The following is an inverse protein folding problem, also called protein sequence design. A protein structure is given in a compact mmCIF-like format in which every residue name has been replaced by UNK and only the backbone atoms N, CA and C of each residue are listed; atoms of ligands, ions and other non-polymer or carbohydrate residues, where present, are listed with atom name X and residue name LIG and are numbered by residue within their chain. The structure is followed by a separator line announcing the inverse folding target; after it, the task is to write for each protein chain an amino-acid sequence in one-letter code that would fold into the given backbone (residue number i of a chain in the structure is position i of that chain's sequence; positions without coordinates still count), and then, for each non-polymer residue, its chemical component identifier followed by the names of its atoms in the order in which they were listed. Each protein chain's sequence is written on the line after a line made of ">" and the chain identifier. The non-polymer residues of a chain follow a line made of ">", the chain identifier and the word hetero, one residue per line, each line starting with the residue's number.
data_IF_968089820263
#
_entry.id   IF_968089820263
#
_cell.length_a   1.000
_cell.length_b   1.000
_cell.length_c   1.000
_cell.angle_alpha   90.00
_cell.angle_beta   90.00
_cell.angle_gamma   90.00
#
_symmetry.space_group_name_H-M   'P 1'
#
loop_
_entity.id
_entity.type
_entity.pdbx_description
1 polymer ?
#
# COMPACT_ATOMS: atom_id res chain seq x y z
N UNK A 1 14.75 -22.29 -14.11
CA UNK A 1 13.70 -22.54 -13.59
C UNK A 1 13.64 -21.45 -12.34
N UNK A 2 11.76 -21.30 -12.40
CA UNK A 2 11.48 -19.70 -11.47
C UNK A 2 11.68 -20.49 -9.87
N UNK A 3 12.12 -19.76 -9.16
CA UNK A 3 12.23 -20.32 -7.72
C UNK A 3 11.51 -19.16 -6.63
N UNK A 4 11.30 -17.46 -6.99
CA UNK A 4 10.61 -16.56 -6.68
C UNK A 4 9.49 -15.99 -7.20
N UNK A 5 8.76 -15.86 -6.94
CA UNK A 5 7.76 -14.65 -7.22
C UNK A 5 7.34 -13.50 -6.16
N UNK A 6 7.80 -12.59 -7.29
CA UNK A 6 7.52 -11.42 -6.05
C UNK A 6 5.77 -10.95 -6.41
N UNK A 7 4.88 -10.03 -5.68
CA UNK A 7 3.50 -9.48 -5.78
C UNK A 7 4.01 -8.38 -5.55
N UNK A 8 3.13 -7.35 -6.33
CA UNK A 8 2.50 -6.45 -5.85
C UNK A 8 1.55 -6.27 -4.58
N UNK A 9 1.41 -5.16 -3.70
CA UNK A 9 0.29 -5.01 -3.15
C UNK A 9 -1.49 -4.86 -3.73
N UNK A 10 -1.26 -3.39 -3.27
CA UNK A 10 -2.36 -2.80 -3.76
C UNK A 10 -2.76 -2.73 -5.37
N UNK A 11 -4.27 -3.38 -5.51
CA UNK A 11 -4.62 -4.04 -6.80
C UNK A 11 -4.31 -5.02 -7.30
N UNK A 12 -3.52 -6.09 -6.65
CA UNK A 12 -2.78 -6.92 -6.80
C UNK A 12 -3.37 -8.02 -6.02
N UNK A 13 -2.68 -8.13 -4.63
CA UNK A 13 -3.46 -9.17 -3.57
C UNK A 13 -4.23 -8.91 -2.83
N UNK A 14 -4.18 -7.13 -2.81
CA UNK A 14 -5.38 -6.83 -1.68
C UNK A 14 -6.23 -5.97 -2.44
N UNK A 15 -7.61 -5.58 -2.92
CA UNK A 15 -8.34 -4.15 -2.90
C UNK A 15 -8.88 -3.12 -1.48
N UNK A 16 -7.30 -2.40 -1.23
CA UNK A 16 -7.64 -1.55 -0.34
C UNK A 16 -8.18 -0.55 -0.46
N UNK A 17 -8.76 -0.10 -1.79
CA UNK A 17 -9.29 1.42 -1.79
C UNK A 17 -10.38 2.03 -1.30
N UNK A 18 -11.28 1.29 -0.83
CA UNK A 18 -12.17 2.00 0.30
C UNK A 18 -11.55 2.20 1.60
N UNK A 19 -10.13 1.70 1.89
CA UNK A 19 -9.69 2.06 3.61
C UNK A 19 -9.03 3.07 3.12
N UNK A 20 -8.75 3.09 1.64
CA UNK A 20 -7.14 4.77 1.98
C UNK A 20 -8.52 5.81 1.14
N UNK A 21 -9.60 5.12 0.71
CA UNK A 21 -10.15 6.42 0.39
C UNK A 21 -11.21 7.16 1.74
N UNK A 22 -11.43 6.39 2.63
CA UNK A 22 -11.41 6.61 3.95
C UNK A 22 -10.50 7.63 5.16
N UNK A 23 -9.38 7.15 5.03
CA UNK A 23 -8.15 7.78 5.30
C UNK A 23 -8.27 9.09 5.03
N UNK A 24 -7.76 9.00 3.53
CA UNK A 24 -8.10 10.14 2.70
C UNK A 24 -8.87 11.40 3.31
N UNK A 25 -10.18 11.11 3.18
CA UNK A 25 -11.34 11.82 3.58
C UNK A 25 -11.08 12.64 4.96
N UNK A 26 -11.36 11.18 5.88
CA UNK A 26 -10.52 11.77 7.35
C UNK A 26 -9.79 12.89 7.56
N UNK A 27 -8.60 12.69 6.85
CA UNK A 27 -7.73 13.70 6.77
C UNK A 27 -7.91 15.08 5.83
N UNK A 28 -8.43 15.05 5.25
CA UNK A 28 -9.05 16.33 4.21
C UNK A 28 -10.63 17.11 5.52
N UNK A 29 -11.19 16.30 6.14
CA UNK A 29 -12.25 16.43 7.13
C UNK A 29 -11.42 17.53 7.83
N UNK A 30 -10.38 17.12 8.25
CA UNK A 30 -10.04 17.91 9.45
C UNK A 30 -9.50 19.63 9.13
N UNK A 31 -9.24 19.93 7.65
CA UNK A 31 -9.27 21.12 7.47
C UNK A 31 -10.33 22.04 6.55
N UNK A 32 -11.08 21.20 6.63
CA UNK A 32 -12.88 21.76 6.12
C UNK A 32 -12.07 21.26 4.10
N UNK A 33 -11.50 20.54 3.86
CA UNK A 33 -11.52 20.17 1.97
C UNK A 33 -12.45 19.16 2.10
N UNK A 34 -13.16 19.67 0.52
CA UNK A 34 -13.92 18.58 0.00
C UNK A 34 -13.87 17.01 0.09
N UNK A 35 -14.40 15.82 0.11
CA UNK A 35 -14.17 14.71 -0.03
C UNK A 35 -13.96 14.26 -1.14
N UNK A 36 -12.88 12.98 -1.32
CA UNK A 36 -12.76 12.56 -2.79
C UNK A 36 -13.48 11.07 -3.21
N UNK A 37 -13.61 10.71 -3.82
CA UNK A 37 -14.26 9.53 -4.36
C UNK A 37 -13.41 8.48 -4.88
N UNK A 38 -13.97 7.34 -4.53
CA UNK A 38 -12.87 6.30 -4.73
C UNK A 38 -12.71 6.24 -5.93
N UNK A 39 -13.42 6.34 -6.70
CA UNK A 39 -12.74 6.38 -8.03
C UNK A 39 -11.47 7.64 -8.36
N UNK A 40 -11.21 8.68 -7.61
CA UNK A 40 -10.43 9.72 -7.35
C UNK A 40 -9.02 9.25 -6.93
N UNK A 41 -9.78 8.40 -5.79
CA UNK A 41 -8.27 7.30 -5.32
C UNK A 41 -7.61 6.66 -5.75
N UNK A 42 -8.96 5.69 -7.00
CA UNK A 42 -7.92 4.80 -7.64
C UNK A 42 -7.08 5.11 -8.68
N UNK A 43 -7.23 6.11 -9.32
CA UNK A 43 -6.43 7.44 -10.35
C UNK A 43 -5.13 7.47 -9.67
N UNK A 44 -5.29 8.02 -8.04
CA UNK A 44 -4.22 8.94 -7.52
C UNK A 44 -3.05 7.54 -6.70
N UNK A 45 -3.53 6.60 -6.20
CA UNK A 45 -2.61 5.40 -6.13
C UNK A 45 -1.80 5.08 -6.70
N UNK A 46 -0.57 4.52 -6.32
CA UNK A 46 0.65 3.48 -7.26
C UNK A 46 2.15 3.86 -6.91
N UNK A 47 1.95 5.16 -6.47
CA UNK A 47 3.19 6.37 -6.04
C UNK A 47 3.89 6.63 -4.77
N UNK A 48 2.85 5.91 -3.64
CA UNK A 48 2.88 5.95 -2.57
C UNK A 48 2.52 6.84 -1.98
N UNK A 49 2.18 6.89 0.00
CA UNK A 49 0.91 7.82 0.22
C UNK A 49 1.62 9.58 0.05
N UNK A 50 2.90 9.70 -0.15
CA UNK A 50 3.03 11.64 -0.08
C UNK A 50 2.39 11.73 -1.59
N UNK A 51 2.83 11.03 -2.24
CA UNK A 51 1.86 11.93 -3.87
C UNK A 51 0.33 11.29 -3.79
N UNK A 52 -0.34 10.71 -2.89
CA UNK A 52 -1.49 10.33 -2.75
C UNK A 52 -1.95 11.44 -2.06
N UNK A 53 -1.32 11.88 -1.42
CA UNK A 53 -2.37 13.53 -0.87
C UNK A 53 -1.97 14.47 -1.65
N UNK A 54 -0.79 14.40 -2.14
CA UNK A 54 -0.75 15.84 -2.90
C UNK A 54 -1.56 15.93 -3.83
N UNK A 55 -2.32 14.89 -4.41
CA UNK A 55 -3.16 14.32 -5.43
C UNK A 55 -4.55 15.07 -4.95
N UNK A 56 -4.86 14.46 -3.64
CA UNK A 56 -6.20 14.74 -3.43
C UNK A 56 -6.23 16.17 -2.66
N UNK A 57 -5.37 16.69 -1.72
CA UNK A 57 -5.58 18.18 -1.12
C UNK A 57 -5.57 19.30 -2.48
N UNK A 58 -6.12 19.90 -2.17
CA UNK A 58 -6.14 21.85 -2.94
C UNK A 58 -4.78 22.05 -2.86
N UNK A 59 -4.27 22.45 -3.78
CA UNK A 59 -3.24 23.27 -4.37
C UNK A 59 -1.63 22.48 -4.14
N UNK A 60 -2.26 21.00 -4.00
CA UNK A 60 -0.96 20.11 -3.61
C UNK A 60 0.02 20.25 -2.55
N UNK A 61 1.13 20.42 -3.17
CA UNK A 61 2.12 20.89 -2.34
C UNK A 61 2.53 22.19 -2.24
N UNK A 62 1.74 23.24 -2.67
CA UNK A 62 1.41 24.48 -2.42
C UNK A 62 0.83 24.54 -0.95
N UNK A 63 -0.33 23.87 -1.02
CA UNK A 63 -0.89 23.64 0.39
C UNK A 63 -0.13 23.91 1.82
N UNK A 64 -0.26 24.92 2.58
CA UNK A 64 0.46 24.56 3.67
C UNK A 64 -0.18 23.58 4.84
N UNK A 65 -1.07 22.95 4.45
CA UNK A 65 -1.78 21.85 5.69
C UNK A 65 -1.39 20.47 4.83
N UNK A 66 -0.71 20.60 4.00
CA UNK A 66 -0.21 19.46 3.13
C UNK A 66 0.63 18.36 4.32
N UNK A 67 1.51 18.64 5.01
CA UNK A 67 2.42 18.15 5.88
C UNK A 67 1.05 17.49 6.94
N UNK A 68 0.94 17.92 7.70
CA UNK A 68 -0.31 17.68 8.59
C UNK A 68 -1.51 17.16 8.10
N UNK A 69 -1.85 16.87 7.17
CA UNK A 69 -2.54 15.99 6.05
C UNK A 69 -2.23 14.98 5.66
N UNK A 70 -1.10 15.13 5.50
CA UNK A 70 -0.39 13.62 5.55
C UNK A 70 -0.07 13.11 6.64
N UNK A 71 0.28 13.24 7.67
CA UNK A 71 0.40 12.70 9.12
C UNK A 71 -0.83 12.31 9.60
N UNK A 72 -2.06 12.87 9.25
CA UNK A 72 -3.08 12.59 9.79
C UNK A 72 -3.53 11.15 9.04
N UNK A 73 -3.30 11.39 7.85
CA UNK A 73 -3.41 10.30 7.01
C UNK A 73 -2.94 8.85 7.69
N UNK A 74 -1.26 8.98 7.88
CA UNK A 74 -0.54 8.07 8.39
C UNK A 74 -1.17 7.18 9.21
N UNK A 75 -1.51 7.92 10.04
CA UNK A 75 -2.04 7.92 11.73
C UNK A 75 -3.01 7.28 11.48
N UNK A 76 -4.16 7.55 10.97
CA UNK A 76 -5.90 6.69 11.03
C UNK A 76 -5.10 5.80 10.46
N UNK A 77 -5.03 5.66 8.78
CA UNK A 77 -4.86 4.66 8.04
C UNK A 77 -3.91 3.41 8.79
N UNK A 78 -2.77 3.80 9.38
CA UNK A 78 -2.22 2.50 9.96
C UNK A 78 -3.11 1.60 10.95
N UNK A 79 -4.10 2.46 11.72
CA UNK A 79 -4.72 1.88 12.16
C UNK A 79 -6.16 1.30 11.31
N UNK A 80 -6.61 1.84 10.60
CA UNK A 80 -8.14 1.46 10.22
C UNK A 80 -7.42 0.62 8.42
N UNK A 81 -6.33 0.36 8.42
CA UNK A 81 -6.31 0.05 7.03
C UNK A 81 -6.61 -1.95 6.24
N UNK A 82 -7.06 -2.49 7.59
CA UNK A 82 -7.79 -3.55 7.54
C UNK A 82 -9.30 -3.71 7.27
N UNK A 83 -10.31 -2.51 7.72
CA UNK A 83 -11.58 -2.43 8.31
C UNK A 83 -12.09 -2.92 6.61
N UNK A 84 -12.06 -2.99 5.74
CA UNK A 84 -12.70 -2.63 4.99
C UNK A 84 -11.97 -3.21 3.55
N UNK A 85 -10.53 -3.34 3.52
CA UNK A 85 -9.70 -4.30 2.66
C UNK A 85 -9.61 -5.48 2.33
N UNK A 86 -9.67 -6.10 1.64
CA UNK A 86 -10.01 -7.52 1.42
C UNK A 86 -9.13 -8.15 0.31
N UNK A 87 -8.79 -9.51 0.34
CA UNK A 87 -7.90 -10.08 -0.95
C UNK A 87 -8.95 -10.44 -2.30
N UNK A 88 -8.27 -10.27 -2.76
CA UNK A 88 -8.88 -10.54 -4.34
C UNK A 88 -9.44 -12.01 -4.36
N UNK A 89 -10.67 -12.09 -5.39
CA UNK A 89 -11.01 -13.83 -5.08
C UNK A 89 -10.03 -14.59 -5.62
N UNK A 90 -10.14 -15.94 -4.94
CA UNK A 90 -8.79 -16.91 -5.30
C UNK A 90 -7.95 -16.50 -5.19
N UNK A 91 -7.11 -15.37 -4.67
CA UNK A 91 -5.70 -14.64 -4.30
C UNK A 91 -5.09 -15.91 -2.87
N UNK A 92 -6.13 -15.39 -2.19
CA UNK A 92 -5.52 -17.31 -0.91
C UNK A 92 -4.92 -18.09 -0.98
N UNK A 93 -6.11 -18.85 -2.18
CA UNK A 93 -5.80 -20.31 -2.82
C UNK A 93 -4.47 -20.43 -3.54
N UNK A 94 -4.14 -19.19 -4.53
CA UNK A 94 -3.03 -19.25 -5.60
C UNK A 94 -2.12 -18.93 -4.52
N UNK A 95 -1.90 -18.01 -3.10
CA UNK A 95 -0.36 -18.53 -2.68
C UNK A 95 -0.38 -19.40 -1.75
N UNK A 96 -1.55 -19.90 -1.49
CA UNK A 96 -1.41 -21.23 -0.65
C UNK A 96 -0.55 -22.28 -1.51
N UNK A 97 -1.04 -22.43 -3.18
CA UNK A 97 -0.49 -23.73 -3.91
C UNK A 97 0.69 -22.87 -4.22
N UNK A 98 1.09 -21.81 -4.50
CA UNK A 98 2.58 -21.28 -4.81
C UNK A 98 3.59 -22.04 -3.79
N UNK A 99 3.19 -21.49 -2.71
CA UNK A 99 4.08 -22.09 -0.89
C UNK A 99 4.00 -23.49 -1.16
N UNK A 100 3.02 -24.27 -1.45
CA UNK A 100 3.26 -25.73 -0.93
C UNK A 100 3.69 -26.46 -2.52
N UNK A 101 3.62 -25.69 -3.67
CA UNK A 101 4.86 -26.31 -4.49
C UNK A 101 6.35 -25.69 -4.53
N UNK A 102 6.50 -25.53 -3.52
CA UNK A 102 7.93 -24.91 -2.69
C UNK A 102 8.64 -23.53 -3.58
N UNK A 103 7.82 -22.65 -4.37
CA UNK A 103 8.05 -21.14 -4.42
C UNK A 103 8.58 -20.20 -3.30
N UNK A 104 9.12 -19.87 -3.40
CA UNK A 104 9.54 -18.58 -2.67
C UNK A 104 8.56 -17.31 -3.09
N UNK A 105 8.14 -16.39 -2.04
CA UNK A 105 7.06 -15.94 -2.70
C UNK A 105 7.37 -14.83 -1.32
N UNK A 106 7.81 -13.81 -2.03
CA UNK A 106 8.19 -12.24 -1.48
C UNK A 106 6.50 -10.75 -1.78
N UNK A 107 6.98 -9.74 -0.96
CA UNK A 107 5.70 -8.92 -1.52
C UNK A 107 6.86 -7.31 -1.98
N UNK A 108 6.45 -6.94 -2.64
CA UNK A 108 7.33 -5.68 -3.43
C UNK A 108 6.45 -4.61 -3.52
N UNK A 109 6.27 -3.49 -2.70
CA UNK A 109 5.47 -2.26 -2.88
C UNK A 109 5.72 -0.80 -2.44
N UNK A 110 5.20 0.38 -3.22
CA UNK A 110 5.38 1.48 -2.77
C UNK A 110 4.26 2.12 -1.53
N UNK A 111 3.72 1.13 -0.87
CA UNK A 111 2.90 1.67 0.06
C UNK A 111 3.79 1.52 1.81
N UNK A 112 3.90 1.86 2.72
CA UNK A 112 4.46 2.37 3.67
C UNK A 112 4.95 0.75 4.13
N UNK A 113 6.24 0.42 4.77
CA UNK A 113 6.91 -1.13 4.83
C UNK A 113 5.74 -1.49 6.03
N UNK A 114 5.87 -0.86 6.99
CA UNK A 114 4.88 -1.40 8.53
C UNK A 114 3.62 -1.61 8.12
N UNK A 115 3.20 -0.85 7.59
CA UNK A 115 1.72 -0.90 6.72
C UNK A 115 1.53 -2.24 5.98
N UNK A 116 2.17 -2.45 5.00
CA UNK A 116 2.45 -3.64 4.04
C UNK A 116 2.63 -5.15 4.73
N UNK A 117 3.50 -4.74 5.79
CA UNK A 117 3.93 -6.19 6.75
C UNK A 117 2.62 -6.30 7.34
N UNK A 118 1.90 -5.25 8.27
CA UNK A 118 0.23 -5.42 8.91
C UNK A 118 -0.88 -6.36 7.66
N UNK A 119 -0.88 -5.65 6.94
CA UNK A 119 -1.64 -5.90 5.83
C UNK A 119 -1.06 -7.70 5.48
N UNK A 120 -0.26 -7.74 4.73
CA UNK A 120 -0.01 -9.00 4.31
C UNK A 120 -0.28 -10.38 5.51
N UNK A 121 0.44 -9.90 6.99
CA UNK A 121 -0.10 -10.73 7.82
C UNK A 121 -0.95 -11.26 8.37
N UNK A 122 -2.09 -10.12 8.15
CA UNK A 122 -3.48 -10.10 8.18
C UNK A 122 -4.19 -11.25 7.34
N UNK A 123 -3.54 -10.42 5.99
CA UNK A 123 -4.49 -11.85 5.15
C UNK A 123 -3.82 -12.93 4.52
N UNK A 124 -2.21 -12.92 4.91
CA UNK A 124 -1.67 -14.47 4.47
C UNK A 124 -0.95 -15.07 5.27
N UNK A 125 -1.05 -14.80 6.79
CA UNK A 125 -0.18 -15.01 7.66
C UNK A 125 0.72 -15.10 7.48
N UNK A 126 1.73 -16.78 7.47
CA UNK A 126 3.40 -16.36 7.13
C UNK A 126 3.64 -17.11 5.88
N UNK A 127 3.13 -16.94 5.12
CA UNK A 127 2.67 -17.53 3.05
C UNK A 127 3.69 -17.10 2.18
N UNK A 128 4.40 -15.19 3.16
CA UNK A 128 5.58 -14.91 1.83
C UNK A 128 6.89 -14.57 3.26
N UNK A 129 7.80 -15.03 2.08
CA UNK A 129 9.18 -15.46 2.84
C UNK A 129 9.77 -13.79 3.39
N UNK A 130 9.30 -12.66 2.64
CA UNK A 130 10.10 -11.90 2.05
C UNK A 130 9.08 -10.75 2.30
N UNK A 131 9.10 -9.58 2.35
CA UNK A 131 8.13 -8.09 2.69
C UNK A 131 8.55 -7.06 2.46
N UNK A 132 8.83 -6.08 1.49
CA UNK A 132 9.34 -4.71 1.23
C UNK A 132 8.23 -3.75 0.92
N UNK A 133 7.88 -3.03 1.71
CA UNK A 133 7.12 -1.58 1.47
C UNK A 133 8.40 -0.42 1.68
N UNK A 134 7.61 0.43 1.02
CA UNK A 134 8.60 1.80 1.27
C UNK A 134 9.02 1.80 2.35
N UNK A 135 10.11 2.87 2.52
CA UNK A 135 11.04 2.69 3.36
C UNK A 135 12.20 4.14 3.36
N UNK A 136 11.96 4.90 4.21
CA UNK A 136 12.98 5.61 3.85
C UNK A 136 14.16 6.42 3.50
N UNK A 137 14.67 7.20 2.74
CA UNK A 137 15.96 7.07 1.83
C UNK A 137 16.21 5.86 0.82
N UNK A 138 15.29 5.27 0.26
CA UNK A 138 14.87 4.37 -0.47
C UNK A 138 14.37 4.99 -1.91
N UNK A 139 14.28 4.61 -3.16
CA UNK A 139 13.51 5.70 -4.02
C UNK A 139 12.27 4.48 -4.35
N UNK A 140 11.27 4.79 -4.61
CA UNK A 140 9.85 3.61 -5.08
C UNK A 140 10.06 3.26 -6.41
N UNK A 141 9.15 2.36 -6.59
CA UNK A 141 8.88 1.77 -7.68
C UNK A 141 8.24 2.84 -8.75
N UNK A 142 8.61 3.17 -10.21
CA UNK A 142 9.18 2.14 -10.75
C UNK A 142 10.71 2.21 -10.78
N UNK A 143 11.75 2.60 -9.77
CA UNK A 143 12.96 2.88 -9.56
C UNK A 143 13.07 1.20 -8.89
N UNK A 144 14.35 0.76 -9.23
CA UNK A 144 14.83 -0.84 -9.19
C UNK A 144 15.18 -0.72 -7.18
N UNK A 145 15.06 0.41 -6.78
CA UNK A 145 15.43 0.17 -5.52
C UNK A 145 14.96 -1.23 -4.26
N UNK A 146 13.57 -0.53 -4.32
CA UNK A 146 13.26 -1.57 -3.44
C UNK A 146 12.95 -2.62 -3.86
N UNK A 147 13.11 -3.21 -5.41
CA UNK A 147 13.07 -4.36 -6.07
C UNK A 147 14.17 -5.46 -5.25
N UNK A 148 15.72 -4.62 -6.06
CA UNK A 148 16.72 -4.96 -5.52
C UNK A 148 17.16 -5.62 -3.98
N UNK A 149 16.48 -4.65 -3.12
CA UNK A 149 16.67 -5.23 -1.84
C UNK A 149 15.51 -6.22 -1.61
N UNK A 150 14.31 -6.93 -1.66
CA UNK A 150 14.10 -7.84 -2.22
C UNK A 150 14.74 -9.07 -3.35
N UNK A 151 15.42 -9.30 -4.25
CA UNK A 151 16.33 -9.71 -4.81
C UNK A 151 17.56 -10.56 -4.11
N UNK A 152 18.00 -9.51 -2.96
CA UNK A 152 19.35 -9.65 -2.30
C UNK A 152 18.78 -10.99 -1.10
N UNK A 153 17.53 -10.81 -0.89
CA UNK A 153 17.29 -11.90 -0.09
C UNK A 153 17.00 -13.52 -0.23
#
# INVERSE_FOLDING_TARGET
>A
MIRCIIFDLDGTLLDTLDDLKDAANYALDRFDNPPVSKEFIRKSIGDGVAKLIERVIPDGLANPKYERTLEIFNEYYAENCCVKTKAYPGIQHVISQLKADGYRLAVCSNKTHSVACKLVKQFFGNNFDYIQGSIEGVERKPNPALMNIVLAR
#
